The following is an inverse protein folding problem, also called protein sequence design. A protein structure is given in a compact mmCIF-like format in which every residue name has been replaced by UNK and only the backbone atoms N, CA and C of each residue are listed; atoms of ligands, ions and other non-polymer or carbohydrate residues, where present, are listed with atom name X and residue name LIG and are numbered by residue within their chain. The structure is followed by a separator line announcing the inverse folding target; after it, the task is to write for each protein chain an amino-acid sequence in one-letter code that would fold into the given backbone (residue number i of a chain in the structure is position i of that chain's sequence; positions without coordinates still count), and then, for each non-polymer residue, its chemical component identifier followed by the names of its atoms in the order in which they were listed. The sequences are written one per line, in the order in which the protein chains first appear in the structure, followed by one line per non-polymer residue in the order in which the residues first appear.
data_IF_688984920369
#
_entry.id   IF_688984920369
#
_cell.length_a   1.000
_cell.length_b   1.000
_cell.length_c   1.000
_cell.angle_alpha   90.00
_cell.angle_beta   90.00
_cell.angle_gamma   90.00
#
_symmetry.space_group_name_H-M   'P 1'
#
loop_
_entity.id
_entity.type
_entity.pdbx_description
1 polymer ?
#
# COMPACT_ATOMS: atom_id res chain seq x y z
N UNK A 1 -19.46 15.22 5.59
CA UNK A 1 -18.37 14.87 6.29
C UNK A 1 -18.53 13.31 7.09
N UNK A 2 -19.81 12.73 6.89
CA UNK A 2 -20.07 11.25 7.07
C UNK A 2 -20.68 10.89 6.17
N UNK A 3 -21.09 9.32 6.37
CA UNK A 3 -21.30 7.78 5.45
C UNK A 3 -20.05 7.82 4.11
N UNK A 4 -19.15 7.05 4.85
CA UNK A 4 -18.05 5.96 4.47
C UNK A 4 -17.80 5.07 5.11
N UNK A 5 -18.21 5.14 6.45
CA UNK A 5 -17.86 3.74 7.03
C UNK A 5 -19.18 2.56 7.48
N UNK A 6 -19.34 2.30 6.19
CA UNK A 6 -20.50 1.47 6.39
C UNK A 6 -20.29 -0.47 6.08
N UNK A 7 -20.14 -0.84 7.12
CA UNK A 7 -20.26 -2.66 6.57
C UNK A 7 -19.03 -2.49 6.54
N UNK A 8 -17.93 -2.25 6.60
CA UNK A 8 -16.54 -3.33 6.86
C UNK A 8 -16.90 -4.30 7.62
N UNK A 9 -17.09 -6.10 7.68
CA UNK A 9 -17.18 -6.97 8.54
C UNK A 9 -15.95 -6.76 9.17
N UNK A 10 -16.43 -6.46 10.58
CA UNK A 10 -15.13 -6.81 11.52
C UNK A 10 -15.03 -8.51 11.54
N UNK A 11 -14.46 -8.74 10.95
CA UNK A 11 -13.99 -10.45 11.04
C UNK A 11 -12.95 -9.97 11.85
N UNK A 12 -12.80 -10.10 12.81
CA UNK A 12 -11.86 -10.36 13.59
C UNK A 12 -11.59 -12.11 13.81
N UNK A 13 -11.92 -12.56 13.16
CA UNK A 13 -11.14 -14.00 13.42
C UNK A 13 -10.00 -14.01 12.81
N UNK A 14 -9.80 -14.63 14.54
CA UNK A 14 -8.39 -14.13 14.16
C UNK A 14 -7.94 -16.21 12.96
N UNK A 15 -7.12 -15.83 12.54
CA UNK A 15 -6.66 -17.47 11.92
C UNK A 15 -6.22 -18.06 12.90
N UNK A 16 -6.41 -19.27 12.28
CA UNK A 16 -6.10 -20.48 13.49
C UNK A 16 -4.75 -20.52 13.36
N UNK A 17 -4.15 -20.33 14.63
CA UNK A 17 -2.48 -20.22 14.80
C UNK A 17 -1.84 -21.52 13.64
N UNK A 18 -1.42 -21.38 13.12
CA UNK A 18 -1.31 -22.49 11.82
C UNK A 18 -1.49 -22.59 10.81
N UNK A 19 -3.24 -22.17 10.64
CA UNK A 19 -3.78 -22.20 8.86
C UNK A 19 -2.91 -20.75 8.01
N UNK A 20 -2.03 -21.55 7.57
CA UNK A 20 -1.94 -20.75 5.80
C UNK A 20 -2.68 -21.49 4.97
N UNK A 21 -3.49 -20.41 4.56
CA UNK A 21 -4.00 -20.25 3.43
C UNK A 21 -3.01 -20.40 2.39
N UNK A 22 -3.20 -21.36 1.52
CA UNK A 22 -2.49 -21.34 0.16
C UNK A 22 -2.88 -20.05 -0.74
N UNK A 23 -2.77 -19.04 -0.63
CA UNK A 23 -3.03 -18.19 -1.36
C UNK A 23 -2.61 -18.50 -2.60
N UNK A 24 -2.56 -17.88 -3.38
CA UNK A 24 -1.46 -17.71 -4.55
C UNK A 24 -1.08 -16.39 -4.96
N UNK A 25 0.39 -16.84 -4.93
CA UNK A 25 1.10 -15.24 -4.90
C UNK A 25 1.90 -14.99 -6.25
N UNK A 26 1.43 -13.73 -6.63
CA UNK A 26 2.01 -13.06 -7.96
C UNK A 26 3.17 -11.75 -7.60
N UNK A 27 4.11 -12.32 -7.86
CA UNK A 27 4.97 -11.26 -7.77
C UNK A 27 5.20 -9.91 -8.28
N UNK A 28 5.28 -8.66 -8.29
CA UNK A 28 5.07 -7.02 -9.09
C UNK A 28 6.84 -6.97 -8.49
N UNK A 29 7.54 -6.57 -9.69
CA UNK A 29 8.92 -5.64 -9.07
C UNK A 29 8.53 -4.29 -9.24
N UNK A 30 8.67 -3.51 -8.36
CA UNK A 30 7.95 -1.70 -8.25
C UNK A 30 9.01 -1.09 -7.20
N UNK A 31 9.59 0.02 -7.54
CA UNK A 31 9.61 0.81 -6.70
C UNK A 31 8.44 2.10 -6.42
N UNK A 32 8.53 2.30 -5.37
CA UNK A 32 7.19 3.14 -4.85
C UNK A 32 7.83 4.28 -4.82
N UNK A 33 9.00 4.90 -4.97
CA UNK A 33 9.43 6.55 -5.84
C UNK A 33 9.17 6.95 -6.80
N UNK A 34 9.24 5.67 -7.72
CA UNK A 34 8.79 6.00 -9.14
C UNK A 34 7.36 5.95 -9.52
N UNK A 35 6.47 6.73 -9.83
CA UNK A 35 5.64 7.29 -9.98
C UNK A 35 5.02 6.38 -11.30
N UNK A 36 5.40 6.25 -12.28
CA UNK A 36 5.31 5.42 -13.66
C UNK A 36 5.42 3.93 -13.14
N UNK A 37 6.42 3.65 -12.34
CA UNK A 37 6.50 2.09 -12.45
C UNK A 37 5.38 1.88 -11.48
N UNK A 38 4.56 2.64 -10.64
CA UNK A 38 3.65 2.37 -9.84
C UNK A 38 2.05 2.51 -10.22
N UNK A 39 2.09 3.11 -11.49
CA UNK A 39 0.73 2.92 -12.30
C UNK A 39 0.82 2.06 -13.14
N UNK A 40 1.62 2.00 -13.56
CA UNK A 40 1.53 0.50 -14.82
C UNK A 40 1.68 -0.73 -13.97
N UNK A 41 2.44 -0.99 -12.82
CA UNK A 41 1.90 -2.08 -11.83
C UNK A 41 0.42 -2.24 -11.13
N UNK A 42 0.59 -1.04 -10.81
CA UNK A 42 -1.18 -0.80 -10.49
C UNK A 42 -2.80 -2.00 -11.82
N UNK A 43 -2.35 -0.82 -12.64
CA UNK A 43 -2.91 -1.50 -14.52
C UNK A 43 -2.60 -2.81 -14.46
N UNK A 44 -1.24 -3.68 -14.14
CA UNK A 44 -1.21 -4.95 -14.27
C UNK A 44 -2.00 -6.14 -13.79
N UNK A 45 -1.77 -5.68 -11.64
CA UNK A 45 -2.25 -6.32 -10.76
C UNK A 45 -3.62 -6.30 -11.10
N UNK A 46 -4.87 -5.11 -11.59
CA UNK A 46 -5.69 -5.18 -11.59
C UNK A 46 -6.41 -5.74 -13.05
N UNK A 47 -5.81 -6.01 -13.68
CA UNK A 47 -5.59 -6.32 -14.84
C UNK A 47 -5.75 -8.30 -14.86
N UNK A 48 -4.19 -8.58 -14.17
CA UNK A 48 -4.25 -10.03 -14.03
C UNK A 48 -5.14 -10.79 -13.26
N UNK A 49 -5.13 -10.33 -11.91
CA UNK A 49 -5.62 -10.52 -10.33
C UNK A 49 -7.08 -9.74 -10.31
N UNK A 50 -7.45 -8.93 -11.34
CA UNK A 50 -8.45 -8.46 -10.42
C UNK A 50 -8.57 -7.33 -9.81
N UNK A 51 -10.16 -6.96 -9.18
CA UNK A 51 -9.91 -5.86 -8.15
C UNK A 51 -8.96 -5.68 -6.77
N UNK A 52 -8.28 -4.65 -6.55
CA UNK A 52 -7.56 -4.56 -5.67
C UNK A 52 -8.68 -4.34 -3.76
N UNK A 53 -8.54 -5.84 -3.44
CA UNK A 53 -9.69 -5.41 -2.69
C UNK A 53 -8.93 -4.52 -1.30
N UNK A 54 -7.36 -4.78 -0.45
CA UNK A 54 -6.95 -3.99 0.23
C UNK A 54 -5.58 -3.66 -0.24
N UNK A 55 -4.92 -2.62 0.00
CA UNK A 55 -3.91 -1.82 -0.28
C UNK A 55 -3.12 -1.66 1.07
N UNK A 56 -1.61 -2.59 1.31
CA UNK A 56 -1.13 -1.99 2.69
C UNK A 56 -0.04 -1.53 1.86
N UNK A 57 0.29 -0.36 2.29
CA UNK A 57 1.78 0.33 2.09
C UNK A 57 2.44 0.09 2.97
N UNK A 58 3.45 -0.96 3.33
CA UNK A 58 4.22 -1.33 3.98
C UNK A 58 5.55 -1.04 3.49
N UNK A 59 6.14 -0.62 2.56
CA UNK A 59 7.16 -0.16 1.67
C UNK A 59 7.76 0.94 3.12
N UNK A 60 8.98 0.82 3.55
CA UNK A 60 9.59 1.76 4.43
C UNK A 60 11.17 1.67 4.37
N UNK A 61 11.80 2.31 4.65
CA UNK A 61 12.93 2.78 5.51
C UNK A 61 13.49 3.36 6.28
N UNK A 62 14.36 3.16 7.20
CA UNK A 62 14.85 3.33 8.62
C UNK A 62 15.70 4.15 8.58
N UNK A 63 16.50 5.30 8.65
CA UNK A 63 17.81 5.59 8.73
C UNK A 63 17.93 6.18 10.51
N UNK A 64 18.60 5.44 11.56
CA UNK A 64 19.00 5.50 12.65
C UNK A 64 20.00 6.47 13.05
N UNK A 65 19.78 7.17 14.44
CA UNK A 65 21.06 7.74 14.70
C UNK A 65 20.68 8.95 15.71
N UNK A 66 20.98 9.81 16.43
CA UNK A 66 20.76 11.36 16.68
C UNK A 66 20.33 12.02 15.60
N UNK A 67 19.06 13.05 15.47
CA UNK A 67 18.73 13.76 14.90
C UNK A 67 20.05 14.50 13.71
N UNK A 68 20.69 15.34 15.14
CA UNK A 68 22.06 16.26 14.48
C UNK A 68 22.94 15.17 13.70
N UNK A 69 23.39 14.33 13.35
CA UNK A 69 23.83 13.06 12.51
C UNK A 69 23.08 13.01 11.42
N UNK A 70 21.39 12.98 11.19
CA UNK A 70 20.83 12.73 9.93
C UNK A 70 21.60 13.60 8.80
N UNK A 71 21.46 12.97 7.09
CA UNK A 71 22.00 14.16 6.87
C UNK A 71 20.69 14.25 5.56
N UNK A 72 21.17 15.30 4.42
CA UNK A 72 19.62 15.70 4.37
C UNK A 72 19.32 14.87 3.24
N UNK A 73 20.21 13.90 3.08
CA UNK A 73 19.96 12.83 1.67
C UNK A 73 19.03 11.94 2.07
N UNK A 74 19.60 11.27 3.59
CA UNK A 74 18.80 10.30 4.90
C UNK A 74 17.26 10.63 4.68
N UNK A 75 17.51 11.98 4.91
CA UNK A 75 16.08 12.42 5.44
C UNK A 75 14.71 12.66 4.04
N UNK A 76 15.55 13.10 2.91
CA UNK A 76 14.89 13.04 1.51
C UNK A 76 14.65 11.58 0.60
N UNK A 77 15.44 10.54 1.25
CA UNK A 77 15.43 9.10 0.96
C UNK A 77 13.98 8.75 2.13
N UNK A 78 14.19 9.12 3.03
CA UNK A 78 12.96 8.16 4.06
C UNK A 78 11.58 8.75 3.17
N UNK A 79 11.58 10.24 3.22
CA UNK A 79 10.66 11.08 3.02
C UNK A 79 10.14 10.27 0.92
N UNK A 80 10.85 10.08 0.54
CA UNK A 80 10.79 9.48 -0.51
C UNK A 80 10.04 8.36 -1.06
N UNK A 81 10.27 7.18 -0.17
CA UNK A 81 9.82 5.50 0.03
C UNK A 81 8.45 5.85 0.98
N UNK A 82 8.22 6.43 2.44
CA UNK A 82 7.74 6.21 3.72
C UNK A 82 6.81 7.49 3.02
N UNK A 83 6.60 8.82 3.01
CA UNK A 83 5.73 9.45 2.51
C UNK A 83 5.33 9.51 1.08
N UNK A 84 6.22 9.82 -0.13
CA UNK A 84 5.84 10.60 -1.32
C UNK A 84 5.48 8.92 -1.78
N UNK A 85 6.02 7.57 -1.56
CA UNK A 85 5.59 6.28 -2.17
C UNK A 85 4.32 5.77 -1.57
N UNK A 86 4.20 6.20 -0.39
CA UNK A 86 2.97 5.62 -0.18
C UNK A 86 1.51 6.83 -0.93
N UNK A 87 1.97 7.69 -1.29
CA UNK A 87 0.93 8.66 -1.89
C UNK A 87 0.87 8.35 -3.73
N UNK A 88 1.50 7.76 -3.82
CA UNK A 88 1.67 7.06 -5.50
C UNK A 88 1.15 6.11 -5.41
N UNK A 89 1.49 5.28 -4.39
CA UNK A 89 0.18 3.51 -4.72
C UNK A 89 -1.13 4.15 -3.96
N UNK A 90 -1.35 4.63 -3.10
CA UNK A 90 -2.45 5.37 -2.61
C UNK A 90 -3.63 6.24 -3.69
N UNK A 91 -2.64 7.00 -4.58
CA UNK A 91 -3.72 7.90 -5.14
C UNK A 91 -3.91 7.03 -6.60
N UNK A 92 -2.96 6.13 -6.88
CA UNK A 92 -3.20 4.85 -8.10
C UNK A 92 -4.08 4.01 -7.95
N UNK A 93 -4.33 3.31 -6.65
CA UNK A 93 -5.53 2.33 -6.17
C UNK A 93 -7.04 2.61 -5.79
N UNK A 94 -6.84 4.30 -4.97
CA UNK A 94 -7.98 4.84 -4.21
C UNK A 94 -8.83 5.59 -5.29
N UNK A 95 -8.78 5.97 -6.37
CA UNK A 95 -10.36 6.61 -7.36
C UNK A 95 -10.82 4.96 -7.79
N UNK A 96 -9.84 3.52 -7.88
CA UNK A 96 -10.53 2.21 -8.50
C UNK A 96 -11.15 2.01 -7.12
N UNK A 97 -11.41 1.86 -6.03
CA UNK A 97 -11.89 2.11 -4.82
C UNK A 97 -13.43 2.26 -4.77
N UNK A 98 -12.87 4.16 -4.51
CA UNK A 98 -14.11 4.78 -4.95
C UNK A 98 -14.33 4.76 -5.84
N UNK A 99 -14.65 4.41 -7.20
CA UNK A 99 -15.63 3.99 -8.13
C UNK A 99 -16.20 2.55 -7.52
N UNK A 100 -15.81 1.82 -7.28
CA UNK A 100 -16.56 0.29 -6.32
C UNK A 100 -17.17 0.29 -5.62
N UNK A 101 -16.55 1.62 -4.88
CA UNK A 101 -17.32 2.03 -3.13
C UNK A 101 -16.92 1.08 -2.38
N UNK A 102 -15.88 0.09 -2.95
CA UNK A 102 -15.46 -1.06 -1.59
C UNK A 102 -13.65 -1.08 -1.71
N UNK A 103 -13.31 -1.15 -1.00
CA UNK A 103 -11.77 -2.10 -0.39
C UNK A 103 -11.17 -1.01 0.78
N UNK A 104 -10.17 -1.58 1.23
CA UNK A 104 -9.71 -0.76 2.34
C UNK A 104 -8.22 -0.32 2.22
N UNK A 105 -7.44 0.62 2.74
CA UNK A 105 -6.44 1.08 2.70
C UNK A 105 -5.49 1.15 4.44
N UNK A 106 -4.19 0.56 4.63
CA UNK A 106 -3.77 0.26 5.44
C UNK A 106 -2.22 0.95 5.57
N UNK A 107 -2.21 2.15 6.07
CA UNK A 107 -0.44 2.63 6.25
C UNK A 107 0.02 2.17 7.81
#
# INVERSE_FOLDING_TARGET
IEALAADWPRRQEKLPAGERSAGCLEPYVMDVTDRVAVEDTVARVERELGPVDVLVNVAGILRTGPATGLSAQDWADTFAVNTTGVFHVSQSVAPLMVTRKSGCIVT
#
